data_IF_393226852398
#
_entry.id   IF_393226852398
#
_cell.length_a   1.000
_cell.length_b   1.000
_cell.length_c   1.000
_cell.angle_alpha   90.00
_cell.angle_beta   90.00
_cell.angle_gamma   90.00
#
_symmetry.space_group_name_H-M   'P 1'
#
loop_
_entity.id
_entity.type
_entity.pdbx_description
1 polymer ?
#
# COMPACT_ATOMS: atom_id res chain seq x y z
N UNK A 1 51.98 3.95 15.09
CA UNK A 1 51.22 4.25 14.70
C UNK A 1 50.07 4.12 12.81
N UNK A 2 50.38 2.17 13.04
CA UNK A 2 50.18 1.66 11.95
C UNK A 2 48.72 1.01 12.14
N UNK A 3 48.27 1.05 13.61
CA UNK A 3 46.87 0.14 13.59
C UNK A 3 45.88 1.17 13.30
N UNK A 4 46.03 3.08 13.10
CA UNK A 4 44.67 3.41 12.64
C UNK A 4 44.03 3.20 11.28
N UNK A 5 45.25 3.11 10.54
CA UNK A 5 44.83 2.78 9.33
C UNK A 5 44.07 1.59 8.48
N UNK A 6 44.74 0.11 9.39
CA UNK A 6 43.81 -0.98 9.15
C UNK A 6 42.83 -0.70 9.59
N UNK A 7 42.14 0.01 10.51
CA UNK A 7 40.62 -0.06 11.40
C UNK A 7 40.00 0.97 10.38
N UNK A 8 40.33 1.55 9.54
CA UNK A 8 39.39 2.96 8.54
C UNK A 8 39.64 2.04 7.36
N UNK A 9 40.60 0.79 6.78
CA UNK A 9 40.21 0.34 5.76
C UNK A 9 39.22 -1.34 5.95
N UNK A 10 38.77 -1.49 6.99
CA UNK A 10 38.02 -2.28 7.27
C UNK A 10 36.49 -1.95 7.54
N UNK A 11 37.02 -0.48 7.66
CA UNK A 11 35.45 0.17 8.02
C UNK A 11 34.97 0.20 6.63
N UNK A 12 35.80 0.89 5.80
CA UNK A 12 35.64 1.22 4.27
C UNK A 12 35.29 -0.21 3.84
N UNK A 13 35.97 -0.89 3.79
CA UNK A 13 35.59 -2.53 3.17
C UNK A 13 33.60 -3.17 3.42
N UNK A 14 33.85 -2.95 4.96
CA UNK A 14 32.07 -2.98 5.61
C UNK A 14 31.31 -2.50 4.99
N UNK A 15 31.25 -0.64 4.65
CA UNK A 15 30.58 0.26 4.04
C UNK A 15 30.82 -0.04 2.45
N UNK A 16 31.14 -0.89 1.81
CA UNK A 16 31.40 -1.05 0.84
C UNK A 16 31.07 -2.34 0.60
N UNK A 17 30.65 -3.11 1.11
CA UNK A 17 29.85 -4.71 0.73
C UNK A 17 28.28 -3.90 1.33
N UNK A 18 28.25 -3.31 2.59
CA UNK A 18 26.53 -3.03 2.83
C UNK A 18 25.92 -2.20 1.62
N UNK A 19 27.24 -1.31 1.24
CA UNK A 19 26.08 -0.62 -0.04
C UNK A 19 26.15 -1.65 -1.64
N UNK A 20 26.73 -1.93 -1.82
CA UNK A 20 26.75 -3.25 -3.27
C UNK A 20 25.30 -4.04 -2.54
N UNK A 21 25.20 -4.35 -1.49
CA UNK A 21 23.91 -5.85 -0.88
C UNK A 21 22.63 -4.37 -1.40
N UNK A 22 22.75 -3.27 -0.98
CA UNK A 22 21.66 -1.91 -1.10
C UNK A 22 20.93 -2.00 -2.34
N UNK A 23 22.11 -2.29 -3.70
CA UNK A 23 21.74 -2.43 -4.78
C UNK A 23 21.62 -3.43 -5.85
N UNK A 24 21.10 -4.60 -5.39
CA UNK A 24 20.29 -5.81 -6.07
C UNK A 24 18.55 -5.84 -5.98
N UNK A 25 18.26 -4.39 -5.39
CA UNK A 25 16.21 -4.86 -5.79
C UNK A 25 16.29 -3.39 -6.55
N UNK A 26 16.01 -3.66 -7.87
CA UNK A 26 15.48 -2.43 -8.43
C UNK A 26 13.88 -2.85 -7.71
N UNK A 27 13.36 -2.11 -7.41
CA UNK A 27 11.47 -1.78 -7.53
C UNK A 27 11.58 -0.34 -7.44
N UNK A 28 11.55 0.05 -8.80
CA UNK A 28 10.80 0.77 -9.64
C UNK A 28 10.07 2.27 -8.90
N UNK A 29 10.91 3.38 -7.97
CA UNK A 29 10.33 4.55 -7.90
C UNK A 29 9.27 5.05 -9.10
N UNK A 30 8.08 4.80 -9.36
CA UNK A 30 7.47 5.25 -9.95
C UNK A 30 6.85 6.40 -9.51
N UNK A 31 7.66 7.22 -10.17
CA UNK A 31 6.91 8.64 -10.15
C UNK A 31 5.83 8.77 -11.41
N UNK A 32 4.70 8.82 -11.39
CA UNK A 32 3.25 8.38 -11.69
C UNK A 32 3.03 10.15 -11.69
N UNK A 33 3.46 10.60 -12.71
CA UNK A 33 2.62 12.03 -13.41
C UNK A 33 0.82 11.22 -13.22
N UNK A 34 0.40 11.08 -12.77
CA UNK A 34 -1.08 10.81 -12.66
C UNK A 34 -1.82 11.74 -13.94
N UNK A 35 -1.90 11.38 -14.90
CA UNK A 35 -2.95 11.93 -16.05
C UNK A 35 -4.09 11.34 -15.34
N UNK A 36 -4.76 12.31 -14.60
CA UNK A 36 -6.18 11.62 -13.78
C UNK A 36 -7.16 11.54 -15.18
N UNK A 37 -7.27 10.09 -15.69
CA UNK A 37 -7.97 9.29 -16.15
C UNK A 37 -9.55 9.02 -14.92
N UNK A 38 -10.05 10.02 -15.89
CA UNK A 38 -11.76 9.46 -14.94
C UNK A 38 -12.24 8.59 -14.43
N UNK A 39 -12.56 7.57 -13.20
CA UNK A 39 -12.44 6.62 -12.95
C UNK A 39 -13.99 5.87 -13.80
N UNK A 40 -13.58 4.86 -14.34
CA UNK A 40 -14.67 3.99 -14.75
C UNK A 40 -15.83 3.46 -14.69
N UNK A 41 -16.36 4.38 -13.05
CA UNK A 41 -17.52 3.56 -12.72
C UNK A 41 -18.54 4.22 -13.18
N UNK A 42 -19.27 3.15 -13.27
CA UNK A 42 -21.11 2.69 -13.75
C UNK A 42 -20.68 1.75 -15.50
N UNK A 43 -19.78 1.26 -15.89
CA UNK A 43 -19.54 0.58 -16.67
C UNK A 43 -19.43 -1.00 -16.47
N UNK A 44 -19.63 -1.77 -17.40
CA UNK A 44 -19.14 -3.03 -16.81
C UNK A 44 -17.70 -3.88 -17.17
N UNK A 45 -17.09 -4.68 -16.35
CA UNK A 45 -15.54 -5.31 -16.51
C UNK A 45 -15.86 -6.53 -16.83
N UNK A 46 -14.59 -7.10 -18.25
CA UNK A 46 -14.67 -8.17 -17.90
C UNK A 46 -13.68 -8.58 -17.08
N UNK A 47 -13.47 -10.01 -16.76
CA UNK A 47 -12.45 -10.32 -16.16
C UNK A 47 -11.10 -11.05 -17.20
N UNK A 48 -10.58 -10.50 -16.57
CA UNK A 48 -9.30 -11.55 -17.68
C UNK A 48 -8.15 -12.35 -16.55
N UNK A 49 -6.99 -12.75 -16.96
CA UNK A 49 -6.59 -14.03 -16.28
C UNK A 49 -5.48 -13.13 -15.49
N UNK A 50 -5.58 -13.76 -14.20
CA UNK A 50 -4.64 -13.19 -12.79
C UNK A 50 -5.39 -12.06 -12.14
N UNK A 51 -6.74 -11.26 -13.09
CA UNK A 51 -7.59 -10.37 -12.11
C UNK A 51 -7.84 -11.45 -10.59
N UNK A 52 -8.05 -10.07 -9.53
CA UNK A 52 -8.72 -10.37 -8.08
C UNK A 52 -9.90 -9.05 -8.27
N UNK A 53 -10.35 -8.88 -7.28
CA UNK A 53 -11.80 -7.60 -6.73
C UNK A 53 -10.85 -6.66 -6.74
N UNK A 54 -10.04 -6.63 -5.74
CA UNK A 54 -8.56 -5.71 -5.20
C UNK A 54 -7.94 -5.04 -6.74
N UNK A 55 -7.39 -5.95 -7.61
CA UNK A 55 -6.83 -5.38 -8.85
C UNK A 55 -7.88 -4.82 -9.97
N UNK A 56 -9.30 -5.28 -9.95
CA UNK A 56 -10.13 -4.65 -10.75
C UNK A 56 -10.32 -3.40 -10.00
N UNK A 57 -10.76 -3.12 -9.03
CA UNK A 57 -11.16 -1.86 -8.40
C UNK A 57 -9.59 -1.07 -8.87
N UNK A 58 -8.64 -1.33 -8.57
CA UNK A 58 -7.21 -0.67 -8.40
C UNK A 58 -7.37 0.31 -10.20
N UNK A 59 -7.95 -0.99 -11.32
CA UNK A 59 -8.35 -0.26 -12.45
C UNK A 59 -9.43 0.46 -12.73
N UNK A 60 -10.50 0.52 -12.36
CA UNK A 60 -11.84 0.89 -12.33
C UNK A 60 -11.62 2.15 -11.10
N UNK A 61 -11.14 2.18 -9.77
CA UNK A 61 -11.23 3.33 -9.21
C UNK A 61 -9.65 4.20 -8.64
N UNK A 62 -8.97 3.51 -9.52
CA UNK A 62 -7.44 3.82 -8.93
C UNK A 62 -7.00 3.58 -7.70
N UNK A 63 -8.26 2.68 -6.83
CA UNK A 63 -7.82 2.21 -6.06
C UNK A 63 -8.17 0.82 -5.50
N UNK A 64 -7.79 -0.49 -4.68
CA UNK A 64 -7.73 -1.10 -4.42
C UNK A 64 -9.47 -1.63 -3.55
N UNK A 65 -9.25 -0.47 -2.71
CA UNK A 65 -10.42 -0.21 -1.44
C UNK A 65 -11.73 -0.44 -1.77
N UNK A 66 -12.52 -0.37 -3.11
CA UNK A 66 -13.53 -0.52 -3.23
C UNK A 66 -14.22 -1.85 -3.80
N UNK A 67 -12.99 -3.02 -3.71
CA UNK A 67 -13.21 -4.43 -3.79
C UNK A 67 -14.87 -4.79 -2.99
N UNK A 68 -14.36 -4.16 -2.11
CA UNK A 68 -15.78 -4.72 -1.47
C UNK A 68 -17.39 -4.18 -1.65
N UNK A 69 -17.35 -3.06 -2.14
CA UNK A 69 -18.33 -2.32 -3.53
C UNK A 69 -18.41 -2.82 -4.75
N UNK A 70 -17.64 -3.59 -4.86
CA UNK A 70 -17.26 -4.26 -6.45
C UNK A 70 -18.15 -5.75 -6.25
N UNK A 71 -17.44 -6.38 -4.65
CA UNK A 71 -18.29 -7.42 -4.52
C UNK A 71 -19.41 -7.46 -4.20
N UNK A 72 -19.89 -6.62 -3.47
CA UNK A 72 -21.85 -6.53 -2.92
C UNK A 72 -22.70 -6.26 -4.20
N UNK A 73 -21.86 -5.49 -5.33
CA UNK A 73 -22.53 -5.46 -6.30
C UNK A 73 -22.67 -6.77 -7.12
N UNK A 74 -21.94 -7.40 -7.29
CA UNK A 74 -21.67 -8.77 -8.49
C UNK A 74 -22.14 -10.19 -7.06
N UNK A 75 -22.36 -10.14 -6.23
CA UNK A 75 -22.66 -11.30 -5.41
C UNK A 75 -23.91 -12.77 -5.99
N UNK A 76 -24.77 -12.19 -6.57
CA UNK A 76 -25.22 -12.92 -7.57
C UNK A 76 -24.36 -14.04 -8.80
N UNK A 77 -23.20 -13.23 -9.13
CA UNK A 77 -22.61 -13.58 -10.30
C UNK A 77 -21.26 -14.78 -9.75
N UNK A 78 -21.14 -14.14 -8.54
CA UNK A 78 -19.90 -14.81 -7.96
C UNK A 78 -20.28 -15.60 -7.03
N UNK A 79 -21.61 -15.81 -6.52
CA UNK A 79 -21.88 -17.36 -5.83
C UNK A 79 -21.40 -17.18 -4.02
N UNK A 80 -21.27 -15.86 -3.27
CA UNK A 80 -20.56 -15.72 -2.41
C UNK A 80 -19.39 -16.16 -2.07
N UNK A 81 -18.31 -15.76 -3.53
CA UNK A 81 -17.19 -16.29 -3.30
C UNK A 81 -16.28 -15.46 -4.24
N UNK A 82 -15.74 -14.27 -3.04
CA UNK A 82 -15.38 -13.10 -3.45
C UNK A 82 -13.55 -13.39 -4.02
N UNK A 83 -12.86 -14.65 -3.96
CA UNK A 83 -11.42 -14.92 -4.44
C UNK A 83 -11.61 -15.61 -5.57
N UNK A 84 -13.27 -16.00 -6.24
CA UNK A 84 -13.21 -16.95 -6.96
C UNK A 84 -13.74 -15.91 -8.54
N UNK A 85 -13.14 -15.70 -9.44
CA UNK A 85 -12.90 -14.71 -10.85
C UNK A 85 -12.66 -15.94 -11.65
N UNK A 86 -13.44 -15.63 -12.49
CA UNK A 86 -13.38 -17.16 -13.67
C UNK A 86 -13.39 -15.67 -14.90
N UNK A 87 -12.04 -16.24 -15.73
CA UNK A 87 -11.91 -15.33 -17.17
C UNK A 87 -13.26 -15.52 -18.15
N UNK A 88 -13.65 -13.62 -18.53
CA UNK A 88 -14.78 -13.78 -18.95
C UNK A 88 -16.24 -13.19 -18.45
N UNK A 89 -15.69 -13.36 -17.03
CA UNK A 89 -16.98 -12.87 -16.15
C UNK A 89 -17.25 -11.39 -16.38
N UNK A 90 -18.32 -11.09 -16.63
CA UNK A 90 -18.90 -9.28 -16.46
C UNK A 90 -19.02 -9.08 -15.18
N UNK A 91 -18.43 -8.00 -14.83
CA UNK A 91 -18.52 -7.40 -13.30
C UNK A 91 -19.26 -5.91 -13.66
N UNK A 92 -19.96 -5.94 -12.99
CA UNK A 92 -20.88 -4.66 -12.55
C UNK A 92 -19.81 -3.46 -11.88
N UNK A 93 -19.45 -2.60 -12.49
CA UNK A 93 -18.57 -1.41 -11.48
C UNK A 93 -19.68 -0.40 -11.19
N UNK A 94 -19.71 -0.90 -9.69
CA UNK A 94 -20.83 0.21 -9.38
C UNK A 94 -20.27 2.16 -9.18
N UNK A 95 -21.37 2.88 -9.76
CA UNK A 95 -20.55 4.24 -9.36
C UNK A 95 -21.19 4.81 -7.65
N UNK A 96 -19.69 4.57 -6.99
CA UNK A 96 -19.69 4.58 -5.39
C UNK A 96 -18.29 5.49 -5.51
N UNK A 97 -18.39 6.13 -4.36
CA UNK A 97 -17.35 6.91 -4.16
C UNK A 97 -15.85 6.27 -3.87
N UNK A 98 -15.10 6.80 -4.62
CA UNK A 98 -13.77 5.97 -4.61
C UNK A 98 -12.92 6.19 -3.27
N UNK A 99 -12.93 5.24 -2.54
CA UNK A 99 -12.15 4.68 -1.18
C UNK A 99 -10.75 5.31 -1.65
N UNK A 100 -10.02 5.89 -0.67
CA UNK A 100 -8.39 5.77 -0.81
C UNK A 100 -7.81 5.38 0.15
N UNK A 101 -6.66 5.01 0.11
CA UNK A 101 -5.55 4.66 1.42
C UNK A 101 -5.56 5.30 2.10
N UNK A 102 -5.66 5.55 3.28
CA UNK A 102 -5.71 6.51 4.07
C UNK A 102 -4.45 7.01 4.29
N UNK A 103 -3.75 8.14 4.07
CA UNK A 103 -2.42 7.78 4.33
C UNK A 103 -2.16 9.63 5.19
N UNK A 104 -1.58 9.14 5.94
CA UNK A 104 -0.64 10.12 7.11
C UNK A 104 0.75 10.85 7.04
N UNK A 105 0.95 12.40 6.95
CA UNK A 105 2.23 12.70 6.92
C UNK A 105 2.40 12.73 8.89
N UNK A 106 3.06 12.48 9.00
CA UNK A 106 3.84 12.35 10.58
C UNK A 106 4.40 13.74 10.93
N UNK A 107 3.56 14.56 12.08
CA UNK A 107 3.91 15.79 12.48
C UNK A 107 4.32 15.02 13.82
N UNK A 108 5.07 16.53 14.51
CA UNK A 108 5.68 16.76 15.54
C UNK A 108 4.50 16.44 16.93
N UNK A 109 5.39 14.68 17.70
CA UNK A 109 4.89 14.69 18.91
C UNK A 109 3.77 13.27 18.06
N UNK A 110 3.59 13.05 17.10
CA UNK A 110 2.83 12.07 16.77
C UNK A 110 3.37 10.34 17.25
N UNK A 111 2.31 9.65 17.55
CA UNK A 111 2.79 8.56 17.63
C UNK A 111 1.94 7.43 16.89
N UNK A 112 1.80 6.20 16.82
CA UNK A 112 1.27 5.48 16.19
C UNK A 112 -0.57 5.17 16.15
N UNK A 113 -0.60 5.09 17.85
CA UNK A 113 -1.70 5.06 18.21
C UNK A 113 -2.49 6.12 18.30
N UNK A 114 -2.12 7.35 18.18
CA UNK A 114 -2.59 8.98 18.49
C UNK A 114 -2.67 8.78 16.48
N UNK A 115 -1.77 8.66 15.87
CA UNK A 115 -2.44 8.48 14.31
C UNK A 115 -3.61 7.39 13.80
N UNK A 116 -3.53 6.46 14.14
CA UNK A 116 -4.63 5.62 13.91
C UNK A 116 -5.81 5.90 14.91
N UNK A 117 -5.92 6.54 16.17
CA UNK A 117 -7.49 7.13 16.67
C UNK A 117 -7.83 8.40 15.74
N UNK A 118 -6.75 9.16 15.32
CA UNK A 118 -7.40 10.79 14.50
C UNK A 118 -7.68 10.15 12.82
N UNK A 119 -7.21 8.92 12.58
CA UNK A 119 -7.85 8.46 11.36
C UNK A 119 -8.52 7.65 11.11
N UNK A 120 -8.76 6.82 11.66
CA UNK A 120 -9.61 4.89 12.21
C UNK A 120 -10.77 5.51 13.03
N UNK A 121 -10.81 6.42 14.26
CA UNK A 121 -11.57 6.34 14.94
C UNK A 121 -11.00 5.09 16.07
N UNK A 122 -10.21 5.12 16.10
CA UNK A 122 -9.48 3.73 17.21
C UNK A 122 -8.45 3.50 17.43
N UNK A 123 -6.73 3.47 18.42
CA UNK A 123 -5.88 3.29 18.65
C UNK A 123 -5.61 1.78 18.01
N UNK A 124 -6.33 0.76 17.93
CA UNK A 124 -5.71 -0.07 17.85
C UNK A 124 -5.70 -0.82 16.44
N UNK A 125 -5.43 0.03 15.84
CA UNK A 125 -4.76 -0.36 14.40
C UNK A 125 -3.70 0.19 14.02
N UNK A 126 -2.80 0.51 15.29
CA UNK A 126 -1.92 0.73 14.98
C UNK A 126 -0.36 -0.41 14.68
N UNK A 127 -1.00 -1.39 14.93
CA UNK A 127 0.33 -2.81 14.68
C UNK A 127 -0.15 -3.13 13.02
N UNK A 128 -1.22 -2.83 12.61
CA UNK A 128 -1.64 -3.19 11.12
C UNK A 128 -0.84 -2.04 10.68
N UNK A 129 -0.99 -0.89 11.14
CA UNK A 129 -0.34 0.00 10.50
C UNK A 129 1.35 0.21 10.10
N UNK A 130 1.51 -0.36 11.49
CA UNK A 130 3.33 -0.74 11.88
C UNK A 130 3.41 -1.74 10.78
N UNK A 131 2.57 -2.92 10.31
CA UNK A 131 3.44 -3.71 9.82
C UNK A 131 2.92 -3.39 8.27
N UNK A 132 2.27 -2.99 8.08
CA UNK A 132 1.83 -2.34 6.68
C UNK A 132 3.23 -1.60 5.96
N UNK A 133 3.49 -0.70 6.82
CA UNK A 133 4.23 0.56 6.36
C UNK A 133 5.99 -0.47 7.17
N UNK A 134 5.97 -2.06 7.25
CA UNK A 134 7.43 -2.52 7.88
C UNK A 134 8.52 -1.84 8.58
N UNK A 135 7.47 -0.93 9.46
CA UNK A 135 8.47 -0.11 10.24
C UNK A 135 9.33 -1.22 11.57
N UNK A 136 10.28 -1.05 11.16
CA UNK A 136 11.46 -1.90 12.07
C UNK A 136 11.39 -1.42 13.84
N UNK A 137 11.09 -0.04 13.94
CA UNK A 137 10.63 0.33 15.43
C UNK A 137 9.38 1.14 15.30
N UNK A 138 8.61 0.70 15.70
CA UNK A 138 7.07 1.25 15.82
C UNK A 138 7.00 2.61 16.50
N UNK A 139 7.66 2.75 17.42
CA UNK A 139 7.85 3.81 18.22
C UNK A 139 8.39 5.21 18.07
N UNK A 140 9.40 5.12 16.87
CA UNK A 140 10.46 5.77 16.10
C UNK A 140 9.61 6.35 14.69
N UNK A 141 9.29 7.10 14.53
CA UNK A 141 8.06 8.02 13.78
C UNK A 141 9.34 9.56 13.37
N UNK A 142 9.67 9.05 11.71
CA UNK A 142 10.10 11.09 11.44
C UNK A 142 9.37 11.84 11.16
N UNK A 143 8.90 13.16 11.62
CA UNK A 143 8.28 14.18 10.97
C UNK A 143 8.82 14.70 9.26
N UNK A 144 7.40 14.45 8.87
CA UNK A 144 7.14 14.33 7.32
C UNK A 144 6.63 12.98 6.72
N UNK A 145 7.31 11.74 7.27
CA UNK A 145 7.41 10.56 7.21
C UNK A 145 5.69 10.56 6.70
N UNK A 146 5.27 9.87 5.35
CA UNK A 146 4.35 9.29 5.19
C UNK A 146 3.68 7.96 5.22
N UNK A 147 2.82 7.97 6.53
CA UNK A 147 2.25 6.57 6.39
C UNK A 147 0.88 5.86 6.20
N UNK A 148 1.00 4.77 5.11
CA UNK A 148 -0.02 3.92 4.92
C UNK A 148 -1.01 3.56 5.97
N UNK A 149 -2.01 4.25 6.53
CA UNK A 149 -3.03 3.90 7.55
C UNK A 149 -3.97 2.83 7.25
N UNK A 150 -3.85 1.86 8.12
CA UNK A 150 -5.08 0.62 7.88
C UNK A 150 -6.09 0.84 8.71
N UNK A 151 -7.65 0.88 8.65
CA UNK A 151 -8.53 1.27 9.74
C UNK A 151 -9.21 -0.21 9.94
N UNK A 152 -9.26 -1.32 9.14
CA UNK A 152 -9.67 -2.25 9.26
C UNK A 152 -9.53 -3.56 9.70
#
# INVERSE_FOLDING_TARGET
MALGLVVVLLVVGLLYNYFKSVNKKGETTSTSTVKVEEPVAGNDYTVVAGDSLWTVSEKAYGSGYNWVDVYAANKDVLDAHPDLLFVGTKLVLPKVEVKQPVSYTVTPGDNLWNISVKSCGNGYTWVKTARENKLANPNLLYVGQVLKIVCN
#
